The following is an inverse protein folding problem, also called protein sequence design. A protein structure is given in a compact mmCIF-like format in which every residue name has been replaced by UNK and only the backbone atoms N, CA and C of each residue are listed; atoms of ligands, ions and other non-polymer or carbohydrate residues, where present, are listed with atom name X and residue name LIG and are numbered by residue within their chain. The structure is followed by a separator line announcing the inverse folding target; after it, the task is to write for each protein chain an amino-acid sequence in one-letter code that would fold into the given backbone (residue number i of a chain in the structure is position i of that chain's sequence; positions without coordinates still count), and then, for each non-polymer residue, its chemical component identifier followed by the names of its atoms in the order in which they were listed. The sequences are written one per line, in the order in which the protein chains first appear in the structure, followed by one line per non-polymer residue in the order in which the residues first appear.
data_IF_604323190027
#
_entry.id   IF_604323190027
#
_cell.length_a   1.000
_cell.length_b   1.000
_cell.length_c   1.000
_cell.angle_alpha   90.00
_cell.angle_beta   90.00
_cell.angle_gamma   90.00
#
_symmetry.space_group_name_H-M   'P 1'
#
loop_
_entity.id
_entity.type
_entity.pdbx_description
1 polymer ?
#
# COMPACT_ATOMS: atom_id res chain seq x y z
N UNK A 1 31.97 9.14 93.77
CA UNK A 1 32.13 7.42 93.72
C UNK A 1 30.97 6.99 93.38
N UNK A 2 30.66 6.22 91.87
CA UNK A 2 29.99 5.27 91.87
C UNK A 2 28.76 5.68 91.08
N UNK A 3 28.42 5.45 89.28
CA UNK A 3 28.86 4.42 88.86
C UNK A 3 27.77 3.47 88.20
N UNK A 4 27.74 3.60 86.87
CA UNK A 4 26.57 2.44 85.85
C UNK A 4 25.18 2.97 85.69
N UNK A 5 24.55 3.17 84.44
CA UNK A 5 24.64 1.78 83.54
C UNK A 5 24.22 2.26 82.19
N UNK A 6 24.36 2.19 80.99
CA UNK A 6 24.37 1.44 79.56
C UNK A 6 22.63 1.10 79.35
N UNK A 7 22.77 1.85 77.70
CA UNK A 7 22.02 1.57 76.72
C UNK A 7 20.46 1.51 76.75
N UNK A 8 19.89 2.25 76.01
CA UNK A 8 18.94 1.14 74.34
C UNK A 8 18.76 2.77 73.36
N UNK A 9 18.84 1.89 72.16
CA UNK A 9 18.97 2.42 71.17
C UNK A 9 17.44 2.70 70.41
N UNK A 10 16.71 3.70 69.72
CA UNK A 10 16.01 3.23 68.61
C UNK A 10 15.18 4.65 68.15
N UNK A 11 14.55 5.31 67.77
CA UNK A 11 15.31 5.55 65.52
C UNK A 11 14.56 7.03 65.18
N UNK A 12 15.08 7.58 64.83
CA UNK A 12 14.68 8.77 64.53
C UNK A 12 14.40 8.24 62.81
N UNK A 13 13.09 9.17 62.28
CA UNK A 13 12.58 9.03 61.58
C UNK A 13 12.78 9.96 60.41
N UNK A 14 13.91 9.67 58.98
CA UNK A 14 14.49 10.38 58.30
C UNK A 14 12.80 10.21 57.19
N UNK A 15 12.56 11.39 56.77
CA UNK A 15 11.74 11.78 55.40
C UNK A 15 12.47 12.03 54.51
N UNK A 16 12.39 11.41 53.19
CA UNK A 16 13.02 11.62 52.28
C UNK A 16 12.17 12.75 51.34
N UNK A 17 13.01 14.42 50.98
CA UNK A 17 12.45 14.76 50.46
C UNK A 17 11.74 14.02 48.96
N UNK A 18 11.07 14.84 48.04
CA UNK A 18 10.15 14.31 46.77
C UNK A 18 11.21 15.23 46.04
N UNK A 19 11.82 14.08 44.80
CA UNK A 19 12.04 14.69 43.86
C UNK A 19 11.17 14.68 42.73
N UNK A 20 10.52 15.77 42.06
CA UNK A 20 9.14 15.55 40.86
C UNK A 20 9.24 14.78 39.44
N UNK A 21 8.12 13.87 39.45
CA UNK A 21 8.04 13.19 38.18
C UNK A 21 8.74 13.76 37.31
N UNK A 22 9.84 13.27 36.54
CA UNK A 22 9.58 13.11 34.95
C UNK A 22 8.77 12.32 34.42
N UNK A 23 7.70 12.97 33.69
CA UNK A 23 6.57 11.87 33.14
C UNK A 23 6.49 11.21 31.81
N UNK A 24 5.92 9.93 32.20
CA UNK A 24 5.67 8.79 30.91
C UNK A 24 4.80 9.53 29.69
N UNK A 25 5.02 11.08 29.66
CA UNK A 25 4.32 10.76 28.48
C UNK A 25 4.65 11.25 26.84
N UNK A 26 6.10 11.21 26.85
CA UNK A 26 6.91 11.59 25.52
C UNK A 26 7.28 10.41 25.36
N UNK A 27 7.48 8.63 25.33
CA UNK A 27 7.77 7.83 24.80
C UNK A 27 6.56 7.18 24.12
N UNK A 28 5.68 6.99 24.28
CA UNK A 28 4.34 6.50 23.56
C UNK A 28 4.42 6.73 22.40
N UNK A 29 4.63 8.31 22.22
CA UNK A 29 4.46 8.97 21.40
C UNK A 29 5.46 8.63 20.08
N UNK A 30 6.80 8.95 20.36
CA UNK A 30 8.08 8.88 19.65
C UNK A 30 8.27 7.55 19.22
N UNK A 31 8.02 5.94 19.88
CA UNK A 31 8.04 4.56 19.75
C UNK A 31 6.99 4.15 18.85
N UNK A 32 5.70 5.06 18.79
CA UNK A 32 4.85 4.72 18.01
C UNK A 32 5.05 5.31 16.65
N UNK A 33 5.89 6.63 16.37
CA UNK A 33 6.17 7.17 15.13
C UNK A 33 7.12 6.57 14.68
N UNK A 34 8.42 5.84 15.30
CA UNK A 34 9.58 5.08 14.90
C UNK A 34 9.74 4.00 14.38
N UNK A 35 7.68 2.66 15.20
CA UNK A 35 7.44 1.87 14.27
C UNK A 35 6.76 1.68 12.89
N UNK A 36 5.74 2.97 13.28
CA UNK A 36 4.91 3.17 11.91
C UNK A 36 6.01 3.67 10.84
N UNK A 37 7.05 4.30 11.07
CA UNK A 37 7.85 4.81 9.94
C UNK A 37 9.09 3.16 9.15
N UNK A 38 8.95 2.41 10.25
CA UNK A 38 9.72 1.19 9.65
C UNK A 38 8.84 0.25 8.85
N UNK A 39 7.26 0.27 9.16
CA UNK A 39 6.66 -0.55 9.10
C UNK A 39 5.75 -0.58 7.01
N UNK A 40 5.96 1.03 7.33
CA UNK A 40 5.37 1.76 6.06
C UNK A 40 6.84 1.65 4.95
N UNK A 41 7.94 1.54 4.96
CA UNK A 41 8.67 1.59 4.19
C UNK A 41 8.37 0.33 2.72
N UNK A 42 8.27 0.89 1.86
CA UNK A 42 8.09 -0.16 0.36
C UNK A 42 9.77 -1.08 0.42
N UNK A 43 9.39 -2.17 0.21
CA UNK A 43 10.51 -3.34 0.24
C UNK A 43 10.46 -4.00 -1.06
N UNK A 44 11.15 -3.60 -2.35
CA UNK A 44 10.99 -4.34 -3.60
C UNK A 44 11.42 -5.84 -3.47
N UNK A 45 12.49 -5.69 -2.89
CA UNK A 45 12.83 -6.60 -3.16
C UNK A 45 12.18 -8.58 -2.33
N UNK A 46 11.62 -8.01 -1.14
CA UNK A 46 10.92 -8.44 -0.60
C UNK A 46 9.04 -8.52 -0.91
N UNK A 47 9.01 -8.17 -2.10
CA UNK A 47 7.92 -7.60 -2.95
C UNK A 47 6.44 -6.62 -1.90
N UNK A 48 7.18 -5.78 -1.09
CA UNK A 48 6.17 -5.54 0.21
C UNK A 48 6.00 -3.92 -0.22
N UNK A 49 4.26 -3.63 -0.65
CA UNK A 49 4.17 -2.37 -0.67
C UNK A 49 2.71 -2.17 0.32
N UNK A 50 3.47 -1.58 1.48
CA UNK A 50 2.51 -1.25 2.44
C UNK A 50 1.70 -0.54 2.30
N UNK A 51 -0.15 -0.60 2.09
CA UNK A 51 -0.89 0.57 1.74
C UNK A 51 -0.41 1.14 0.27
N UNK A 52 -0.13 0.30 -0.67
CA UNK A 52 0.40 0.77 -2.28
C UNK A 52 -1.37 0.49 -2.86
N UNK A 53 -1.36 1.18 -3.95
CA UNK A 53 -1.91 0.29 -5.38
C UNK A 53 -0.59 -0.01 -6.29
N UNK A 54 -0.97 -1.28 -6.36
CA UNK A 54 0.69 -1.65 -7.64
C UNK A 54 -0.35 -2.22 -9.26
N UNK A 55 0.73 -1.69 -9.64
CA UNK A 55 -0.02 -2.22 -11.31
C UNK A 55 1.84 -2.98 -12.23
N UNK A 56 0.75 -3.59 -13.29
CA UNK A 56 2.23 -4.66 -13.65
C UNK A 56 1.40 -4.61 -15.15
N UNK A 57 2.48 -5.01 -16.35
CA UNK A 57 1.49 -5.05 -17.53
C UNK A 57 1.20 -6.19 -17.75
N UNK A 58 -0.05 -6.47 -18.67
CA UNK A 58 -0.54 -7.13 -19.66
C UNK A 58 0.03 -7.32 -20.63
N UNK A 59 0.91 -8.78 -20.72
CA UNK A 59 1.08 -9.21 -22.08
C UNK A 59 0.05 -9.18 -23.11
N UNK A 60 0.71 -8.35 -24.30
CA UNK A 60 0.14 -8.50 -25.39
C UNK A 60 -0.71 -6.73 -25.28
N UNK A 61 -1.97 -6.71 -23.89
CA UNK A 61 -2.65 -5.82 -24.19
C UNK A 61 -1.82 -4.21 -24.02
N UNK A 62 -1.12 -4.55 -22.88
CA UNK A 62 -0.01 -3.39 -22.65
C UNK A 62 0.68 -2.62 -23.82
N UNK A 63 1.19 -4.08 -24.60
CA UNK A 63 2.26 -3.52 -25.84
C UNK A 63 1.43 -2.73 -26.49
N UNK A 64 -0.26 -2.66 -26.99
CA UNK A 64 -0.97 -1.85 -27.93
C UNK A 64 -1.26 -0.81 -27.08
N UNK A 65 -1.46 -0.62 -25.56
CA UNK A 65 -1.71 0.55 -24.77
C UNK A 65 -1.24 0.62 -23.64
N UNK A 66 0.04 1.35 -23.26
CA UNK A 66 1.01 1.27 -22.38
C UNK A 66 0.40 1.89 -20.82
N UNK A 67 -0.81 2.71 -21.12
CA UNK A 67 -1.52 2.91 -19.62
C UNK A 67 -2.77 1.93 -19.50
N UNK A 68 -3.09 0.75 -20.25
CA UNK A 68 -3.78 -0.36 -19.69
C UNK A 68 -2.55 -1.47 -19.29
N UNK A 69 -3.24 -1.91 -17.89
CA UNK A 69 -2.69 -2.96 -17.28
C UNK A 69 -3.21 -3.58 -16.08
N UNK A 70 -2.43 -4.36 -15.85
CA UNK A 70 -3.39 -4.97 -14.55
C UNK A 70 -3.44 -4.35 -12.56
N UNK A 71 -3.86 -4.20 -12.12
CA UNK A 71 -4.35 -3.38 -10.76
C UNK A 71 -4.01 -4.39 -9.68
N UNK A 72 -3.10 -4.22 -8.62
CA UNK A 72 -3.56 -4.73 -7.42
C UNK A 72 -3.59 -3.22 -5.66
N UNK A 73 -4.10 -3.75 -4.68
CA UNK A 73 -3.89 -3.53 -3.65
C UNK A 73 -3.58 -3.76 -2.68
N UNK A 74 -2.37 -3.37 -1.81
CA UNK A 74 -1.57 -4.08 -0.71
C UNK A 74 -2.80 -4.00 0.33
N UNK A 75 -1.74 -4.89 1.75
CA UNK A 75 -2.57 -4.48 2.71
C UNK A 75 -1.53 -3.65 3.37
N UNK A 76 -1.82 -3.32 4.74
CA UNK A 76 -0.60 -2.00 5.42
C UNK A 76 0.55 -3.13 6.00
N UNK A 77 0.55 -4.24 5.95
CA UNK A 77 2.50 -5.53 5.58
C UNK A 77 2.77 -5.30 4.80
N UNK A 78 2.24 -5.16 3.65
CA UNK A 78 2.70 -4.83 2.08
C UNK A 78 2.27 -5.95 1.26
N UNK A 79 1.76 -6.73 1.91
CA UNK A 79 1.17 -8.14 0.94
C UNK A 79 0.06 -7.18 0.20
N UNK A 80 0.28 -8.00 -1.19
CA UNK A 80 -0.43 -7.54 -2.26
C UNK A 80 -1.62 -8.58 -2.10
N UNK A 81 -2.73 -7.64 -2.96
CA UNK A 81 -4.03 -8.36 -3.23
C UNK A 81 -4.34 -8.38 -4.80
N UNK A 82 -4.75 -8.87 -5.60
CA UNK A 82 -5.12 -8.50 -7.01
C UNK A 82 -6.13 -9.75 -7.43
N UNK A 83 -7.29 -8.94 -8.05
CA UNK A 83 -8.49 -9.82 -8.85
C UNK A 83 -7.70 -10.36 -9.92
N UNK A 84 -6.89 -12.03 -10.16
CA UNK A 84 -6.28 -12.08 -10.72
C UNK A 84 -7.01 -13.47 -12.36
N UNK A 85 -8.05 -13.69 -11.48
CA UNK A 85 -9.34 -14.48 -12.49
C UNK A 85 -10.19 -14.52 -12.01
N UNK A 86 -11.60 -15.48 -12.29
CA UNK A 86 -12.86 -15.38 -12.17
C UNK A 86 -13.00 -16.17 -10.95
N UNK A 87 -13.52 -15.91 -9.90
CA UNK A 87 -13.47 -16.36 -8.45
C UNK A 87 -12.51 -16.16 -7.65
N UNK A 88 -11.06 -15.80 -8.31
CA UNK A 88 -10.07 -15.77 -8.10
C UNK A 88 -9.02 -14.16 -7.23
N UNK A 89 -8.90 -14.05 -6.40
CA UNK A 89 -8.00 -13.22 -5.61
C UNK A 89 -6.49 -13.52 -5.43
N UNK A 90 -6.01 -13.32 -5.42
CA UNK A 90 -4.34 -13.73 -5.72
C UNK A 90 -3.89 -13.27 -4.04
N UNK A 91 -3.12 -13.94 -3.72
CA UNK A 91 -2.33 -13.30 -2.13
C UNK A 91 -0.73 -13.00 -2.98
N UNK A 92 0.18 -12.32 -2.76
CA UNK A 92 1.45 -11.83 -2.66
C UNK A 92 1.86 -12.26 -4.62
N UNK A 93 1.35 -12.85 -5.37
CA UNK A 93 1.92 -13.18 -6.72
C UNK A 93 0.66 -12.50 -7.52
N UNK A 94 0.99 -11.40 -8.15
CA UNK A 94 0.50 -10.46 -9.35
C UNK A 94 0.28 -11.09 -10.43
N UNK A 95 -1.23 -12.00 -11.26
CA UNK A 95 -1.79 -12.33 -12.34
C UNK A 95 -0.48 -12.25 -13.01
N UNK A 96 0.26 -11.33 -13.51
CA UNK A 96 1.15 -11.05 -14.73
C UNK A 96 2.72 -10.42 -14.11
N UNK A 97 2.62 -11.15 -13.28
CA UNK A 97 4.18 -10.91 -12.40
C UNK A 97 4.03 -9.83 -11.58
N UNK A 98 5.35 -9.76 -11.12
CA UNK A 98 6.13 -8.70 -10.49
C UNK A 98 5.38 -7.29 -11.17
N UNK A 99 5.06 -6.40 -9.57
CA UNK A 99 4.97 -5.03 -9.87
C UNK A 99 5.61 -4.42 -10.81
N UNK A 100 5.65 -3.53 -11.79
CA UNK A 100 6.70 -2.78 -12.52
C UNK A 100 6.05 -0.95 -11.70
N UNK A 101 5.01 -0.62 -11.17
CA UNK A 101 4.44 0.52 -10.87
C UNK A 101 3.75 0.61 -9.64
N UNK A 102 3.98 1.85 -8.66
CA UNK A 102 3.42 1.53 -7.20
C UNK A 102 2.69 3.01 -7.25
N UNK A 103 1.70 2.85 -6.72
CA UNK A 103 1.39 4.72 -5.86
C UNK A 103 1.01 4.12 -4.34
N UNK A 104 1.88 4.85 -3.38
CA UNK A 104 1.81 4.36 -1.99
C UNK A 104 0.95 5.67 -1.41
N UNK A 105 -0.65 5.47 -0.82
CA UNK A 105 -1.55 5.90 -0.42
C UNK A 105 -0.92 6.36 1.19
N UNK A 106 -1.62 7.58 1.96
CA UNK A 106 -1.89 8.46 3.11
C UNK A 106 -2.97 7.74 3.99
N UNK A 107 -2.67 6.44 4.60
CA UNK A 107 -3.56 6.36 5.58
C UNK A 107 -4.27 7.08 6.67
N UNK A 108 -4.12 8.70 6.81
CA UNK A 108 -4.63 9.31 7.15
C UNK A 108 -5.58 9.77 6.40
N UNK A 109 -5.55 9.64 5.07
CA UNK A 109 -6.96 10.21 4.36
C UNK A 109 -7.73 9.03 4.24
N UNK A 110 -7.58 7.95 4.92
CA UNK A 110 -8.74 7.10 5.11
C UNK A 110 -10.26 7.42 6.17
N UNK A 111 -11.27 7.57 5.54
CA UNK A 111 -12.38 8.28 6.50
C UNK A 111 -12.33 7.58 7.94
N UNK A 112 -12.11 8.38 8.95
CA UNK A 112 -12.09 7.59 10.23
C UNK A 112 -13.78 7.12 10.70
N UNK A 113 -14.54 6.46 9.88
CA UNK A 113 -16.13 6.60 10.44
C UNK A 113 -16.25 6.15 11.65
N UNK A 114 -14.84 5.45 12.25
CA UNK A 114 -14.79 4.88 13.64
C UNK A 114 -13.84 5.00 14.26
N UNK A 115 -13.72 5.65 15.24
CA UNK A 115 -12.13 5.84 16.14
C UNK A 115 -10.76 6.09 15.28
N UNK A 116 -9.93 7.43 15.36
CA UNK A 116 -8.48 7.76 15.18
C UNK A 116 -7.64 6.84 15.37
N UNK A 117 -7.95 5.92 16.01
CA UNK A 117 -6.70 5.07 16.39
C UNK A 117 -6.62 3.62 15.68
N UNK A 118 -7.11 3.20 15.01
CA UNK A 118 -6.77 2.61 13.68
C UNK A 118 -6.77 2.19 12.12
N UNK A 119 -6.53 3.19 11.83
CA UNK A 119 -6.69 3.49 10.66
C UNK A 119 -5.84 2.37 9.77
N UNK A 120 -4.70 1.45 9.91
CA UNK A 120 -4.17 0.52 9.93
C UNK A 120 -5.11 -1.03 9.18
N UNK A 121 -6.19 -1.21 10.44
CA UNK A 121 -7.40 -2.34 10.39
C UNK A 121 -8.17 -1.45 9.62
N UNK A 122 -8.49 -0.38 9.37
CA UNK A 122 -9.80 0.33 8.61
C UNK A 122 -9.20 0.14 7.26
N UNK A 123 -8.08 -0.11 6.72
CA UNK A 123 -7.44 -0.26 5.29
C UNK A 123 -7.45 -1.45 5.17
N UNK A 124 -6.86 -2.62 5.97
CA UNK A 124 -6.78 -3.94 5.89
C UNK A 124 -8.23 -4.66 5.76
N UNK A 125 -9.35 -4.40 6.91
CA UNK A 125 -10.49 -4.70 6.41
C UNK A 125 -11.02 -4.37 5.16
N UNK A 126 -10.90 -3.75 4.89
CA UNK A 126 -11.30 -2.93 3.21
C UNK A 126 -11.11 -3.79 2.29
N UNK A 127 -9.62 -3.64 2.52
CA UNK A 127 -8.78 -4.74 0.92
C UNK A 127 -9.43 -6.54 1.13
N UNK A 128 -9.21 -7.15 2.53
CA UNK A 128 -9.92 -8.21 3.05
C UNK A 128 -11.67 -8.06 2.77
N UNK A 129 -12.34 -7.13 2.62
CA UNK A 129 -13.82 -7.13 2.15
C UNK A 129 -13.91 -6.96 0.66
N UNK A 130 -12.85 -6.51 0.54
CA UNK A 130 -13.26 -6.26 -1.43
C UNK A 130 -12.79 -7.92 -1.65
N UNK A 131 -11.57 -8.01 -1.31
CA UNK A 131 -10.82 -9.72 -1.70
C UNK A 131 -12.37 -10.78 -1.69
N UNK A 132 -13.07 -10.71 -0.44
CA UNK A 132 -14.58 -11.76 -0.75
C UNK A 132 -15.00 -11.55 -1.35
N UNK A 133 -15.19 -10.07 -1.39
CA UNK A 133 -16.44 -9.97 -2.55
C UNK A 133 -16.39 -10.50 -4.03
N UNK A 134 -15.16 -10.31 -4.42
CA UNK A 134 -14.57 -10.44 -5.76
C UNK A 134 -14.14 -12.15 -6.04
N UNK A 135 -14.04 -12.60 -4.65
CA UNK A 135 -14.02 -14.36 -4.81
C UNK A 135 -15.38 -14.98 -5.40
N UNK A 136 -16.22 -13.42 -5.21
CA UNK A 136 -17.62 -14.34 -5.80
C UNK A 136 -18.16 -14.29 -6.99
N UNK A 137 -17.05 -12.73 -7.75
CA UNK A 137 -17.47 -12.61 -9.06
C UNK A 137 -16.55 -13.19 -10.07
N UNK A 138 -17.51 -12.96 -11.62
CA UNK A 138 -16.82 -13.55 -12.69
C UNK A 138 -15.85 -12.17 -13.11
N UNK A 139 -15.09 -12.54 -13.49
CA UNK A 139 -13.64 -11.53 -14.01
C UNK A 139 -13.73 -11.28 -15.55
N UNK A 140 -14.65 -10.05 -15.63
CA UNK A 140 -14.40 -9.47 -16.70
C UNK A 140 -13.36 -8.93 -17.16
N UNK A 141 -12.91 -9.04 -18.55
CA UNK A 141 -11.50 -8.03 -18.70
C UNK A 141 -11.53 -6.98 -18.88
N UNK A 142 -13.17 -6.05 -18.95
CA UNK A 142 -12.76 -4.80 -19.72
C UNK A 142 -13.95 -4.05 -18.70
N UNK A 143 -15.05 -4.62 -17.67
CA UNK A 143 -15.94 -4.16 -16.70
C UNK A 143 -16.21 -4.72 -15.39
N UNK A 144 -15.58 -5.62 -14.92
CA UNK A 144 -15.76 -6.33 -13.54
C UNK A 144 -14.04 -6.59 -13.53
N UNK A 145 -13.11 -5.73 -13.32
CA UNK A 145 -11.80 -6.43 -13.45
C UNK A 145 -10.70 -6.01 -12.39
N UNK A 146 -9.69 -6.23 -11.97
CA UNK A 146 -8.87 -5.61 -11.66
C UNK A 146 -8.57 -4.34 -10.67
N UNK A 147 -9.52 -3.44 -11.48
CA UNK A 147 -9.29 -1.79 -10.90
C UNK A 147 -10.58 -1.94 -10.08
N UNK A 148 -11.47 -2.54 -10.98
CA UNK A 148 -13.27 -2.44 -10.10
C UNK A 148 -12.87 -3.04 -8.65
N UNK A 149 -12.13 -3.91 -8.10
CA UNK A 149 -11.64 -4.65 -6.77
C UNK A 149 -10.69 -3.19 -6.33
N UNK A 150 -10.37 -2.86 -6.64
CA UNK A 150 -9.52 -1.60 -6.33
C UNK A 150 -10.03 -0.34 -5.76
N UNK A 151 -10.67 -0.31 -6.37
CA UNK A 151 -11.63 0.76 -6.63
C UNK A 151 -12.69 0.28 -5.27
N UNK A 152 -13.71 -0.57 -5.26
CA UNK A 152 -13.95 -1.21 -4.09
C UNK A 152 -13.67 -0.81 -2.72
N UNK A 153 -12.65 -1.28 -2.85
CA UNK A 153 -11.47 -1.90 -1.75
C UNK A 153 -11.40 -0.30 -1.16
N UNK A 154 -10.50 1.20 -2.07
CA UNK A 154 -10.85 2.47 -1.70
C UNK A 154 -12.35 2.95 -1.27
N UNK A 155 -13.76 2.65 -1.76
CA UNK A 155 -15.07 3.05 -1.36
C UNK A 155 -14.72 2.56 -0.25
N UNK A 156 -14.76 1.80 0.09
CA UNK A 156 -15.18 0.86 1.34
C UNK A 156 -14.57 1.47 2.48
N UNK A 157 -13.32 1.46 2.33
CA UNK A 157 -12.80 2.84 3.56
C UNK A 157 -12.64 4.38 3.44
N UNK A 158 -13.64 4.87 1.92
CA UNK A 158 -13.59 6.18 2.61
C UNK A 158 -12.65 7.33 1.99
N UNK A 159 -11.76 6.31 1.44
CA UNK A 159 -10.42 6.95 1.14
C UNK A 159 -10.22 8.32 0.56
N UNK A 160 -9.95 9.25 0.81
CA UNK A 160 -9.79 10.46 1.00
C UNK A 160 -11.19 11.03 0.80
N UNK A 161 -12.56 11.01 1.78
CA UNK A 161 -13.77 11.12 2.10
C UNK A 161 -14.22 10.81 0.50
N UNK A 162 -13.68 10.24 -0.40
CA UNK A 162 -14.36 9.60 -1.15
C UNK A 162 -15.27 8.25 -1.49
N UNK A 163 -15.93 7.84 -2.61
CA UNK A 163 -16.65 7.00 -2.61
C UNK A 163 -17.22 6.76 -4.23
N UNK A 164 -16.42 7.20 -4.27
CA UNK A 164 -17.21 6.83 -6.00
C UNK A 164 -15.38 6.69 -6.94
N UNK A 165 -14.65 5.95 -6.53
CA UNK A 165 -13.42 5.56 -7.22
C UNK A 165 -13.98 4.77 -8.26
N UNK A 166 -13.49 4.62 -9.36
CA UNK A 166 -13.99 3.62 -10.21
C UNK A 166 -12.68 3.25 -11.21
N UNK A 167 -12.88 2.25 -12.22
CA UNK A 167 -12.12 1.55 -12.80
C UNK A 167 -11.45 2.85 -13.58
N UNK A 168 -11.65 3.75 -14.54
CA UNK A 168 -10.97 4.60 -15.56
C UNK A 168 -10.05 5.65 -14.33
N UNK A 169 -10.63 6.15 -13.12
CA UNK A 169 -9.81 7.21 -12.30
C UNK A 169 -8.77 6.63 -12.36
N UNK A 170 -8.89 5.20 -11.16
CA UNK A 170 -7.62 4.49 -11.02
C UNK A 170 -6.58 4.03 -12.29
N UNK A 171 -6.78 4.25 -13.83
CA UNK A 171 -6.16 3.97 -14.53
C UNK A 171 -5.64 5.17 -14.54
N UNK A 172 -5.88 5.70 -15.14
CA UNK A 172 -5.47 7.96 -14.96
C UNK A 172 -3.94 8.07 -13.83
N UNK A 173 -5.39 7.65 -12.51
CA UNK A 173 -4.35 8.29 -11.32
C UNK A 173 -3.04 7.24 -11.48
N UNK A 174 -2.85 6.11 -11.75
CA UNK A 174 -2.22 5.23 -11.98
C UNK A 174 -1.13 5.70 -13.04
N UNK A 175 -1.53 5.79 -14.08
CA UNK A 175 -1.33 6.16 -15.26
C UNK A 175 0.43 7.56 -15.08
N UNK A 176 -0.36 8.41 -14.67
CA UNK A 176 0.02 9.70 -14.34
C UNK A 176 0.56 10.07 -12.90
N UNK A 177 0.64 9.47 -11.84
CA UNK A 177 0.67 9.55 -10.91
C UNK A 177 1.90 7.95 -9.75
N UNK A 178 1.20 7.26 -10.25
CA UNK A 178 2.27 5.40 -10.41
C UNK A 178 4.24 5.56 -10.68
N UNK A 179 4.53 5.72 -9.42
CA UNK A 179 6.26 5.75 -9.45
C UNK A 179 6.99 4.39 -10.14
N UNK A 180 7.51 4.14 -10.78
CA UNK A 180 8.23 2.89 -11.67
C UNK A 180 9.31 2.19 -10.00
N UNK A 181 8.89 0.83 -10.04
CA UNK A 181 9.50 0.35 -9.24
C UNK A 181 11.19 0.27 -9.22
N UNK A 182 11.81 -0.22 -10.60
CA UNK A 182 13.08 0.19 -10.88
C UNK A 182 13.05 0.53 -12.42
N UNK A 183 14.36 0.94 -12.97
CA UNK A 183 14.57 0.93 -14.27
C UNK A 183 14.20 -0.16 -15.60
N UNK A 184 14.15 -0.95 -14.70
CA UNK A 184 13.75 -2.53 -15.96
C UNK A 184 12.56 -2.76 -15.91
N UNK A 185 11.19 -2.08 -14.52
CA UNK A 185 10.05 -2.02 -14.54
C UNK A 185 9.41 -0.71 -15.48
N UNK A 186 9.80 0.14 -15.51
CA UNK A 186 10.24 1.18 -17.19
C UNK A 186 10.37 0.59 -18.13
N UNK A 187 11.96 -0.10 -18.39
CA UNK A 187 11.90 -0.94 -20.26
C UNK A 187 10.80 -1.98 -20.31
N UNK A 188 10.25 -2.58 -19.32
CA UNK A 188 9.34 -3.44 -19.51
C UNK A 188 8.13 -3.48 -19.94
N UNK A 189 7.70 -2.06 -19.24
CA UNK A 189 6.33 -1.47 -19.39
C UNK A 189 6.33 -0.57 -21.62
N UNK A 190 7.41 -0.05 -21.38
CA UNK A 190 7.06 1.01 -22.46
C UNK A 190 8.44 -0.41 -23.97
N UNK A 191 9.50 -0.55 -23.91
CA UNK A 191 10.01 -1.33 -25.24
C UNK A 191 8.84 -2.07 -26.22
N UNK A 192 7.92 -2.97 -25.54
CA UNK A 192 7.30 -3.85 -26.41
C UNK A 192 6.08 -2.57 -27.36
N UNK A 193 5.69 -1.55 -26.60
CA UNK A 193 4.74 -1.06 -27.92
C UNK A 193 5.82 -0.02 -28.41
N UNK A 194 6.83 0.54 -27.81
CA UNK A 194 7.83 1.34 -28.86
C UNK A 194 8.31 0.56 -30.23
N UNK A 195 8.75 -0.53 -29.68
CA UNK A 195 8.98 -2.03 -30.68
C UNK A 195 7.79 -1.93 -32.16
N UNK A 196 6.42 -2.27 -31.53
CA UNK A 196 5.62 -2.29 -32.05
C UNK A 196 5.42 -1.31 -33.45
N UNK A 197 4.98 -0.15 -32.15
CA UNK A 197 4.94 1.52 -32.89
C UNK A 197 5.97 1.84 -33.75
N UNK A 198 7.12 1.58 -33.93
CA UNK A 198 8.28 1.28 -35.08
C UNK A 198 7.95 0.67 -36.15
N UNK A 199 7.66 -0.34 -35.87
CA UNK A 199 7.64 -1.20 -37.17
C UNK A 199 6.61 -0.73 -38.03
N UNK A 200 5.06 -0.15 -37.11
CA UNK A 200 3.80 0.59 -37.50
C UNK A 200 4.54 1.19 -38.77
N UNK A 201 5.39 2.37 -38.08
CA UNK A 201 6.03 3.56 -38.50
C UNK A 201 6.75 2.88 -40.02
N UNK A 202 7.60 2.40 -39.98
CA UNK A 202 8.69 1.90 -41.01
C UNK A 202 7.77 1.42 -42.16
N UNK A 203 6.20 0.29 -42.27
CA UNK A 203 5.57 -0.32 -42.70
C UNK A 203 5.24 1.00 -43.52
N UNK A 204 4.27 2.22 -42.81
CA UNK A 204 3.35 2.47 -43.26
C UNK A 204 4.24 3.87 -44.01
N UNK A 205 5.71 3.80 -43.76
CA UNK A 205 6.81 5.11 -44.97
C UNK A 205 7.02 4.49 -45.98
N UNK A 206 7.37 2.75 -45.82
CA UNK A 206 7.35 2.25 -47.10
C UNK A 206 6.71 2.31 -48.31
N UNK A 207 5.40 1.83 -47.72
CA UNK A 207 4.28 1.73 -48.52
C UNK A 207 3.77 2.93 -48.86
N UNK A 208 3.91 4.17 -48.14
CA UNK A 208 3.99 5.89 -49.31
C UNK A 208 5.02 5.65 -49.75
N UNK A 209 5.54 5.38 -49.90
CA UNK A 209 7.12 5.53 -50.99
C UNK A 209 6.83 4.41 -52.26
N UNK A 210 6.18 4.02 -51.91
CA UNK A 210 5.88 3.08 -53.08
C UNK A 210 4.88 2.97 -53.71
N UNK A 211 3.88 3.87 -53.08
CA UNK A 211 2.50 4.64 -53.62
C UNK A 211 2.66 6.14 -54.39
#
# INVERSE_FOLDING_TARGET
MSGATSDQITTAIVIPSENPSKSKVNQMSDDNFLSNNSTDRIDTKRVRYPHCIVWTPIPVLTWLFPFIGHMGIARTDGVIRDFAGPYYVSEDNMAFGLPTRYLQLDLNRVSSLGSSNNLRNVWDKAVEQASDEYKKRMHNLCCDNCHSHVAMALNTMGYDRKYSYNMVSLAFWMFFCGKYVNFGGLLRTWIPFLILASIVIVVTVVVKLQT
#
